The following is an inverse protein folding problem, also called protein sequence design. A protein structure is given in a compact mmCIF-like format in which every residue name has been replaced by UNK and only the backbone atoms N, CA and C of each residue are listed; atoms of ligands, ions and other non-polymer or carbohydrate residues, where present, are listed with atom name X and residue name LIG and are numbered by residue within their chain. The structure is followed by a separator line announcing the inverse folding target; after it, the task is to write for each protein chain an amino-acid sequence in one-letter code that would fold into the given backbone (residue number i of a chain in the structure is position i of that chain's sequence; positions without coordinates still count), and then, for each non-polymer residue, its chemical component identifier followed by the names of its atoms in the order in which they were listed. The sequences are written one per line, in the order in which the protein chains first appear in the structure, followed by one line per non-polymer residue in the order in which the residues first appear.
data_IF_328746674475
#
_entry.id   IF_328746674475
#
_cell.length_a   1.000
_cell.length_b   1.000
_cell.length_c   1.000
_cell.angle_alpha   90.00
_cell.angle_beta   90.00
_cell.angle_gamma   90.00
#
_symmetry.space_group_name_H-M   'P 1'
#
loop_
_entity.id
_entity.type
_entity.pdbx_description
1 polymer ?
#
# COMPACT_ATOMS: atom_id res chain seq x y z
N UNK A 1 12.85 -2.07 -25.82
CA UNK A 1 13.76 -2.11 -24.75
C UNK A 1 12.76 -2.34 -23.39
N UNK A 2 12.73 -3.73 -22.93
CA UNK A 2 11.79 -4.07 -21.74
C UNK A 2 12.08 -2.96 -20.36
N UNK A 3 11.72 -1.76 -20.11
CA UNK A 3 12.36 -0.74 -18.73
C UNK A 3 12.25 -2.29 -17.79
N UNK A 4 12.87 -2.34 -17.15
CA UNK A 4 13.57 -3.23 -15.70
C UNK A 4 12.63 -2.47 -14.43
N UNK A 5 11.25 -2.71 -14.32
CA UNK A 5 10.85 -2.30 -12.98
C UNK A 5 12.48 -2.38 -11.92
N UNK A 6 11.87 -1.63 -10.98
CA UNK A 6 13.12 -1.72 -9.84
C UNK A 6 12.15 -2.23 -8.71
N UNK A 7 13.22 -3.20 -7.96
CA UNK A 7 12.73 -4.16 -7.10
C UNK A 7 11.68 -3.60 -6.09
N UNK A 8 11.43 -2.39 -5.30
CA UNK A 8 10.77 -1.86 -4.58
C UNK A 8 9.65 -1.78 -5.34
N UNK A 9 8.85 -1.46 -6.62
CA UNK A 9 7.62 -1.40 -7.19
C UNK A 9 7.54 -2.92 -7.13
N UNK A 10 8.27 -4.28 -7.37
CA UNK A 10 7.69 -5.61 -7.51
C UNK A 10 7.19 -5.82 -5.97
N UNK A 11 7.67 -5.72 -4.98
CA UNK A 11 7.54 -5.60 -3.51
C UNK A 11 6.39 -5.23 -3.09
N UNK A 12 6.12 -3.42 -3.72
CA UNK A 12 4.77 -3.11 -3.39
C UNK A 12 3.69 -3.80 -4.29
N UNK A 13 3.86 -4.14 -5.31
CA UNK A 13 2.98 -5.18 -6.16
C UNK A 13 2.36 -6.54 -5.55
N UNK A 14 3.79 -7.34 -5.12
CA UNK A 14 3.82 -8.36 -4.50
C UNK A 14 2.84 -8.37 -2.96
N UNK A 15 2.88 -7.52 -2.42
CA UNK A 15 2.08 -7.74 -1.23
C UNK A 15 0.65 -7.03 -1.23
N UNK A 16 0.49 -6.06 -2.41
CA UNK A 16 -1.37 -5.57 -3.03
C UNK A 16 -2.18 -7.28 -2.94
N UNK A 17 -0.72 -7.85 -4.15
CA UNK A 17 -1.41 -9.28 -4.46
C UNK A 17 -2.15 -10.10 -3.39
N UNK A 18 -0.84 -10.15 -2.50
CA UNK A 18 -1.76 -10.71 -1.65
C UNK A 18 -1.99 -10.30 -0.34
N UNK A 19 -2.72 -9.38 -0.61
CA UNK A 19 -3.47 -8.69 0.64
C UNK A 19 -4.55 -8.76 -0.04
N UNK A 20 -5.16 -8.88 -1.26
CA UNK A 20 -6.13 -9.23 -2.22
C UNK A 20 -6.60 -10.63 -2.22
N UNK A 21 -5.53 -11.70 -2.22
CA UNK A 21 -6.01 -12.79 -1.85
C UNK A 21 -6.33 -13.32 -0.80
N UNK A 22 -5.59 -12.60 0.29
CA UNK A 22 -6.39 -12.90 1.84
C UNK A 22 -7.74 -12.26 2.37
N UNK A 23 -7.88 -10.96 1.15
CA UNK A 23 -9.17 -10.71 1.45
C UNK A 23 -10.74 -11.95 0.74
N UNK A 24 -9.95 -11.95 -0.48
CA UNK A 24 -11.04 -13.12 -1.20
C UNK A 24 -10.64 -14.62 -0.39
N UNK A 25 -9.49 -14.79 0.08
CA UNK A 25 -9.93 -16.14 1.06
C UNK A 25 -11.15 -16.14 2.29
N UNK A 26 -11.01 -15.05 3.02
CA UNK A 26 -11.73 -14.53 3.97
C UNK A 26 -13.07 -14.64 3.69
N UNK A 27 -13.20 -13.72 1.97
CA UNK A 27 -14.70 -13.75 1.37
C UNK A 27 -15.23 -15.02 1.10
N UNK A 28 -14.89 -15.96 0.52
CA UNK A 28 -14.95 -17.29 0.60
C UNK A 28 -15.11 -18.15 1.79
N UNK A 29 -14.37 -18.26 2.72
CA UNK A 29 -14.99 -18.94 4.06
C UNK A 29 -16.19 -17.79 4.75
N UNK A 30 -16.24 -16.93 4.47
CA UNK A 30 -17.77 -15.93 5.24
C UNK A 30 -18.73 -16.72 4.46
N UNK A 31 -18.82 -16.64 2.96
CA UNK A 31 -19.60 -17.62 1.73
C UNK A 31 -19.91 -19.04 2.70
N UNK A 32 -18.99 -19.66 2.78
CA UNK A 32 -19.49 -21.05 2.65
C UNK A 32 -19.74 -21.51 4.22
N UNK A 33 -19.36 -20.47 5.14
CA UNK A 33 -19.87 -20.13 6.73
C UNK A 33 -21.25 -20.22 6.36
N UNK A 34 -22.20 -19.08 5.82
CA UNK A 34 -23.28 -18.81 5.33
C UNK A 34 -23.92 -19.63 4.58
N UNK A 35 -23.66 -20.90 3.52
CA UNK A 35 -24.24 -21.91 2.71
C UNK A 35 -24.16 -22.91 4.19
N UNK A 36 -23.30 -23.55 4.55
CA UNK A 36 -23.58 -23.98 6.09
C UNK A 36 -24.67 -23.91 6.75
N UNK A 37 -24.46 -22.63 7.51
CA UNK A 37 -25.63 -21.83 8.25
C UNK A 37 -26.98 -22.04 7.57
N UNK A 38 -27.41 -21.46 6.24
CA UNK A 38 -28.67 -21.40 5.91
C UNK A 38 -29.06 -23.22 5.91
N UNK A 39 -28.12 -24.59 5.52
CA UNK A 39 -28.20 -25.80 5.40
C UNK A 39 -28.85 -26.04 7.06
N UNK A 40 -28.00 -25.72 7.64
CA UNK A 40 -28.30 -26.00 9.32
C UNK A 40 -29.87 -25.61 9.15
N UNK A 41 -29.95 -23.77 9.12
CA UNK A 41 -31.71 -23.75 9.24
C UNK A 41 -32.48 -24.46 8.95
N UNK A 42 -32.22 -24.57 7.50
CA UNK A 42 -33.32 -25.27 6.77
C UNK A 42 -33.46 -26.51 7.64
N UNK A 43 -32.98 -27.28 7.37
CA UNK A 43 -33.08 -28.85 8.29
C UNK A 43 -33.58 -29.13 9.43
N UNK A 44 -33.54 -28.25 10.26
CA UNK A 44 -33.09 -28.62 11.78
C UNK A 44 -33.98 -27.87 12.35
N UNK A 45 -34.74 -26.93 11.92
CA UNK A 45 -36.00 -25.94 12.42
C UNK A 45 -35.50 -25.40 14.13
N UNK A 46 -34.26 -25.69 14.34
CA UNK A 46 -33.67 -25.35 15.87
C UNK A 46 -33.89 -23.45 16.21
N UNK A 47 -33.47 -23.45 17.45
CA UNK A 47 -33.40 -22.20 18.04
C UNK A 47 -32.52 -20.83 17.26
N UNK A 48 -33.38 -20.70 16.33
CA UNK A 48 -32.03 -19.52 15.27
C UNK A 48 -31.60 -18.72 16.08
N UNK A 49 -31.75 -18.57 16.99
CA UNK A 49 -31.14 -17.25 18.73
C UNK A 49 -29.76 -17.43 18.05
N UNK A 50 -29.58 -19.26 18.90
CA UNK A 50 -27.76 -19.61 19.42
C UNK A 50 -27.28 -19.71 18.30
N UNK A 51 -27.98 -20.06 16.53
CA UNK A 51 -27.22 -20.76 15.28
C UNK A 51 -26.77 -19.34 14.55
N UNK A 52 -27.47 -18.17 14.83
CA UNK A 52 -27.27 -16.70 14.53
C UNK A 52 -26.00 -16.06 15.20
N UNK A 53 -25.65 -16.49 16.83
CA UNK A 53 -24.96 -15.99 17.98
C UNK A 53 -23.48 -16.94 16.91
N UNK A 54 -23.98 -18.26 17.16
CA UNK A 54 -22.97 -18.89 16.16
C UNK A 54 -22.07 -18.81 15.10
N UNK A 55 -22.73 -17.77 14.39
CA UNK A 55 -22.58 -17.70 12.81
C UNK A 55 -22.12 -16.30 13.27
N UNK A 56 -21.95 -15.36 13.73
CA UNK A 56 -21.60 -14.10 14.07
C UNK A 56 -20.11 -14.14 14.99
N UNK A 57 -20.18 -15.21 15.80
CA UNK A 57 -19.19 -15.38 16.14
C UNK A 57 -17.68 -15.85 15.21
N UNK A 58 -18.20 -16.46 14.90
CA UNK A 58 -17.30 -17.57 13.67
C UNK A 58 -16.95 -16.20 12.54
N UNK A 59 -18.05 -15.62 12.37
CA UNK A 59 -17.82 -14.27 11.38
C UNK A 59 -16.73 -13.63 11.37
N UNK A 60 -16.96 -12.71 13.03
CA UNK A 60 -16.07 -12.44 13.52
C UNK A 60 -14.30 -12.62 13.31
N UNK A 61 -14.34 -13.95 13.60
CA UNK A 61 -13.02 -14.26 13.59
C UNK A 61 -12.12 -14.66 12.21
N UNK A 62 -12.72 -14.24 11.01
CA UNK A 62 -12.59 -13.82 9.43
C UNK A 62 -11.83 -12.14 9.50
N UNK A 63 -12.25 -11.45 10.75
CA UNK A 63 -11.62 -10.25 10.07
C UNK A 63 -11.56 -8.98 9.09
N UNK A 64 -12.55 -9.68 8.52
CA UNK A 64 -12.64 -9.16 6.96
C UNK A 64 -12.49 -7.57 7.00
N UNK A 65 -13.31 -6.48 8.46
CA UNK A 65 -12.52 -5.28 7.97
C UNK A 65 -10.87 -4.92 7.95
N UNK A 66 -10.35 -5.94 8.64
CA UNK A 66 -8.62 -5.59 9.08
C UNK A 66 -8.22 -5.94 7.65
N UNK A 67 -8.78 -6.95 6.93
CA UNK A 67 -8.09 -7.32 5.54
C UNK A 67 -8.39 -6.30 4.51
N UNK A 68 -9.72 -5.66 4.51
CA UNK A 68 -9.94 -4.63 3.84
C UNK A 68 -9.12 -3.29 4.05
N UNK A 69 -8.57 -2.72 5.42
CA UNK A 69 -7.74 -1.90 5.63
C UNK A 69 -6.48 -2.52 5.08
N UNK A 70 -5.77 -3.31 5.39
CA UNK A 70 -4.84 -3.87 4.82
C UNK A 70 -4.75 -3.70 3.04
N UNK A 71 -5.46 -4.37 2.72
CA UNK A 71 -5.70 -4.10 1.10
C UNK A 71 -5.74 -2.61 0.37
N UNK A 72 -6.24 -2.10 1.20
CA UNK A 72 -6.29 -0.75 1.00
C UNK A 72 -5.03 0.06 1.17
N UNK A 73 -4.36 -0.15 2.47
CA UNK A 73 -2.92 1.02 2.68
C UNK A 73 -2.21 -0.26 1.90
N UNK A 74 -1.84 -1.03 1.08
CA UNK A 74 -1.33 -2.00 -0.10
C UNK A 74 -1.40 -1.30 -1.63
N UNK A 75 -2.48 -1.21 -1.68
CA UNK A 75 -3.01 -0.40 -2.84
C UNK A 75 -2.19 1.59 -2.61
N UNK A 76 -3.03 1.73 -1.79
CA UNK A 76 -2.28 2.95 -1.65
C UNK A 76 -0.48 3.26 -1.83
N UNK A 77 0.14 2.63 -0.87
CA UNK A 77 1.59 2.03 -1.35
C UNK A 77 1.99 2.02 -2.32
N UNK A 78 1.77 0.56 -3.55
CA UNK A 78 1.77 0.75 -4.63
C UNK A 78 1.20 1.64 -5.36
N UNK A 79 0.24 2.67 -5.20
CA UNK A 79 -0.34 3.42 -6.07
C UNK A 79 0.88 5.09 -6.45
N UNK A 80 1.22 5.10 -4.99
CA UNK A 80 2.24 5.81 -4.87
C UNK A 80 3.98 6.07 -5.12
N UNK A 81 4.20 4.66 -4.75
CA UNK A 81 5.42 4.23 -5.51
C UNK A 81 5.69 4.23 -7.00
N UNK A 82 4.22 3.45 -7.49
CA UNK A 82 4.31 3.55 -8.84
C UNK A 82 4.38 4.98 -9.87
N UNK A 83 3.39 5.75 -8.70
CA UNK A 83 3.58 7.43 -9.52
C UNK A 83 4.95 8.02 -9.32
N UNK A 84 5.23 7.71 -8.05
CA UNK A 84 6.57 8.55 -8.14
C UNK A 84 8.14 7.77 -9.09
N UNK A 85 7.46 6.63 -9.40
CA UNK A 85 8.56 6.07 -10.58
C UNK A 85 8.30 6.54 -11.64
N UNK A 86 7.49 6.56 -12.09
CA UNK A 86 6.57 7.00 -13.38
C UNK A 86 7.05 8.52 -13.85
N UNK A 87 7.14 8.98 -12.51
CA UNK A 87 7.29 10.73 -13.05
C UNK A 87 8.91 10.64 -13.20
N UNK A 88 10.09 9.98 -12.16
CA UNK A 88 11.56 9.55 -12.18
C UNK A 88 11.84 9.28 -13.77
N UNK A 89 11.32 8.41 -14.22
CA UNK A 89 11.06 7.71 -15.77
C UNK A 89 10.78 8.00 -16.72
N UNK A 90 9.56 9.25 -17.34
CA UNK A 90 9.58 10.35 -17.71
C UNK A 90 9.58 11.80 -18.03
N UNK A 91 10.15 12.20 -16.74
CA UNK A 91 10.03 13.50 -16.49
C UNK A 91 11.64 14.00 -16.58
N UNK A 92 12.93 14.21 -17.79
CA UNK A 92 13.78 14.63 -17.88
C UNK A 92 13.98 15.48 -16.82
N UNK A 93 13.51 16.64 -16.88
CA UNK A 93 13.65 17.86 -15.88
C UNK A 93 14.23 17.50 -14.54
N UNK A 94 14.69 17.66 -13.58
CA UNK A 94 15.38 17.42 -12.67
C UNK A 94 13.82 18.07 -10.93
N UNK A 95 14.20 18.91 -11.22
CA UNK A 95 13.67 20.19 -10.77
C UNK A 95 11.90 20.19 -10.64
N UNK A 96 11.48 19.78 -12.05
CA UNK A 96 10.42 19.95 -12.54
C UNK A 96 9.65 18.00 -11.69
N UNK A 97 10.64 17.46 -12.04
CA UNK A 97 10.49 15.75 -11.39
C UNK A 97 10.19 15.99 -9.97
N UNK A 98 11.38 16.28 -8.95
CA UNK A 98 11.49 16.71 -7.73
C UNK A 98 9.42 17.10 -7.54
N UNK A 99 9.04 18.22 -8.25
CA UNK A 99 8.49 19.25 -7.50
C UNK A 99 7.07 18.24 -7.72
N UNK A 100 7.01 17.45 -9.10
CA UNK A 100 5.38 16.49 -9.12
C UNK A 100 5.51 15.20 -8.05
N UNK A 101 6.90 14.83 -7.83
CA UNK A 101 6.59 14.09 -6.42
C UNK A 101 5.99 14.35 -4.97
N UNK A 102 6.43 15.58 -4.58
CA UNK A 102 5.96 16.25 -3.87
C UNK A 102 4.67 16.71 -3.94
N UNK A 103 4.05 17.67 -4.64
CA UNK A 103 3.02 17.44 -5.05
C UNK A 103 1.64 16.42 -4.78
N UNK A 104 1.80 14.90 -5.33
CA UNK A 104 1.78 13.80 -5.27
C UNK A 104 1.79 13.31 -3.85
N UNK A 105 2.92 13.39 -3.26
CA UNK A 105 2.87 12.78 -2.06
C UNK A 105 2.94 13.61 -0.58
N UNK A 106 2.83 14.93 -0.70
CA UNK A 106 2.90 15.62 0.87
C UNK A 106 1.84 16.44 0.34
N UNK A 107 0.91 16.97 1.66
CA UNK A 107 0.18 18.17 1.71
C UNK A 107 1.10 19.31 1.90
N UNK A 108 0.23 20.85 1.20
CA UNK A 108 1.04 22.04 1.48
C UNK A 108 1.25 22.14 2.36
N UNK A 109 0.67 21.96 3.97
CA UNK A 109 1.12 22.39 5.11
C UNK A 109 2.00 21.81 5.64
N UNK A 110 2.22 20.36 5.61
CA UNK A 110 3.21 19.25 6.00
C UNK A 110 4.82 19.48 5.28
N UNK A 111 4.55 20.44 4.09
CA UNK A 111 5.73 20.21 2.94
C UNK A 111 6.06 21.91 3.71
N UNK A 112 5.42 23.03 4.59
CA UNK A 112 5.79 24.06 4.69
C UNK A 112 6.19 24.19 5.83
N UNK A 113 6.29 22.66 6.62
CA UNK A 113 6.63 22.45 7.88
C UNK A 113 8.00 21.32 7.70
N UNK A 114 7.89 20.63 6.90
CA UNK A 114 9.08 19.86 6.63
C UNK A 114 10.10 19.82 5.47
N UNK A 115 9.98 20.79 4.46
CA UNK A 115 10.46 21.40 3.58
C UNK A 115 11.74 20.46 3.59
N UNK A 116 12.68 20.97 4.54
CA UNK A 116 14.40 20.72 4.35
C UNK A 116 14.76 19.05 3.78
N UNK A 117 13.91 18.23 5.12
CA UNK A 117 13.56 16.42 4.99
C UNK A 117 12.75 16.07 3.64
N UNK A 118 11.66 16.87 3.25
CA UNK A 118 11.15 16.20 2.26
C UNK A 118 12.13 16.35 0.76
N UNK A 119 12.40 17.43 1.07
CA UNK A 119 13.49 18.35 -0.05
C UNK A 119 14.87 17.03 -0.23
N UNK A 120 15.42 16.72 0.69
CA UNK A 120 16.64 15.77 0.94
C UNK A 120 16.41 14.23 0.66
N UNK A 121 15.09 13.96 1.33
CA UNK A 121 14.69 12.63 0.92
C UNK A 121 14.02 12.37 -0.78
N UNK A 122 13.46 13.05 -1.75
CA UNK A 122 12.95 12.87 -2.85
C UNK A 122 14.40 13.03 -3.20
N UNK A 123 15.11 14.06 -3.42
CA UNK A 123 16.20 14.00 -4.26
C UNK A 123 17.38 12.94 -4.45
N UNK A 124 17.29 12.71 -2.97
CA UNK A 124 17.81 10.90 -2.57
C UNK A 124 17.41 9.72 -3.33
N UNK A 125 16.25 9.74 -3.55
CA UNK A 125 15.17 8.95 -4.25
C UNK A 125 15.53 8.74 -5.61
N UNK A 126 14.98 10.17 -6.29
CA UNK A 126 15.40 10.44 -7.71
C UNK A 126 16.77 9.81 -8.30
N UNK A 127 17.63 10.85 -7.44
CA UNK A 127 19.30 10.24 -7.97
C UNK A 127 19.90 8.88 -8.13
N UNK A 128 19.14 8.25 -6.85
CA UNK A 128 19.36 6.52 -7.10
C UNK A 128 18.50 6.16 -8.05
N UNK A 129 17.23 6.28 -7.96
CA UNK A 129 16.61 5.88 -9.13
C UNK A 129 16.66 5.75 -10.61
N UNK A 130 17.30 7.51 -11.25
CA UNK A 130 18.62 7.36 -12.13
C UNK A 130 19.42 6.70 -12.48
N UNK A 131 20.11 6.58 -11.36
CA UNK A 131 21.86 5.82 -11.08
C UNK A 131 21.31 4.51 -11.49
N UNK A 132 20.04 4.21 -11.05
CA UNK A 132 19.42 2.40 -11.12
C UNK A 132 19.22 2.27 -12.33
N UNK A 133 18.40 3.20 -12.92
CA UNK A 133 18.25 2.95 -14.16
C UNK A 133 19.03 3.23 -15.71
N UNK A 134 20.39 3.80 -15.06
CA UNK A 134 21.54 4.01 -15.86
C UNK A 134 22.54 3.02 -16.12
N UNK A 135 23.27 2.56 -15.13
CA UNK A 135 24.53 1.31 -14.51
C UNK A 135 23.41 0.00 -14.25
N UNK A 136 23.37 -1.12 -15.04
CA UNK A 136 23.03 -2.44 -15.01
C UNK A 136 22.26 -2.43 -13.51
N UNK A 137 21.91 -2.55 -12.68
CA UNK A 137 20.90 -2.72 -11.48
C UNK A 137 21.90 -2.93 -10.69
N UNK A 138 22.59 -2.02 -10.27
CA UNK A 138 23.79 -1.65 -9.26
C UNK A 138 22.81 -1.77 -7.64
N UNK A 139 23.79 -2.60 -6.82
CA UNK A 139 22.95 -2.68 -5.28
C UNK A 139 23.31 -1.35 -4.48
N UNK A 140 24.10 -0.75 -4.70
CA UNK A 140 24.27 0.89 -3.67
C UNK A 140 23.20 1.41 -4.35
N UNK A 141 22.57 1.78 -5.05
CA UNK A 141 21.43 2.72 -6.11
C UNK A 141 19.93 1.66 -5.66
N UNK A 142 20.15 0.06 -5.23
CA UNK A 142 18.93 -0.30 -5.00
C UNK A 142 18.56 0.09 -3.58
N UNK A 143 19.57 0.17 -2.40
CA UNK A 143 19.92 0.31 -1.18
C UNK A 143 19.68 2.08 -1.23
N UNK A 144 19.95 2.80 -1.84
CA UNK A 144 19.79 4.23 -1.62
C UNK A 144 17.97 4.44 -1.96
N UNK A 145 17.83 3.69 -2.69
CA UNK A 145 15.95 4.42 -3.20
C UNK A 145 15.41 3.46 -2.30
N UNK A 146 15.79 2.64 -1.59
CA UNK A 146 14.72 1.93 -0.64
C UNK A 146 14.92 2.70 0.51
N UNK A 147 16.26 3.23 1.05
CA UNK A 147 16.62 3.80 2.01
C UNK A 147 15.80 5.51 2.56
N UNK A 148 15.63 6.32 1.26
CA UNK A 148 15.19 7.15 0.66
C UNK A 148 13.52 7.25 0.54
N UNK A 149 13.25 5.73 -0.06
CA UNK A 149 11.58 5.47 -0.01
C UNK A 149 11.18 5.44 1.44
N UNK A 150 11.62 4.78 2.00
CA UNK A 150 11.83 4.41 4.06
C UNK A 150 11.38 5.54 4.07
N UNK A 151 11.90 6.36 4.23
CA UNK A 151 11.84 7.93 4.81
C UNK A 151 10.63 8.60 4.40
N UNK A 152 10.25 8.27 2.79
CA UNK A 152 9.33 9.00 2.69
C UNK A 152 8.35 8.37 2.58
N UNK A 153 8.09 7.14 2.97
CA UNK A 153 6.69 6.33 3.47
C UNK A 153 6.75 7.23 5.06
N UNK A 154 7.47 7.17 5.91
CA UNK A 154 6.82 7.68 7.46
C UNK A 154 6.73 9.05 7.51
N UNK A 155 7.28 9.97 6.44
CA UNK A 155 6.84 11.03 6.33
C UNK A 155 5.47 11.16 5.45
N UNK A 156 4.66 10.14 4.75
CA UNK A 156 3.15 10.57 4.41
C UNK A 156 2.37 9.91 5.69
N UNK A 157 2.92 8.73 6.38
CA UNK A 157 1.91 7.97 7.20
C UNK A 157 2.27 8.83 8.41
N UNK A 158 3.27 9.69 9.03
CA UNK A 158 2.84 10.70 9.87
C UNK A 158 2.17 11.70 9.59
N UNK A 159 1.91 12.41 8.18
CA UNK A 159 0.99 13.23 7.79
C UNK A 159 -0.32 12.46 7.75
N UNK A 160 -0.67 11.33 7.13
CA UNK A 160 -1.63 10.49 7.45
C UNK A 160 -2.48 10.38 8.59
N UNK A 161 -1.47 10.59 9.82
CA UNK A 161 -1.79 10.38 11.05
C UNK A 161 -2.34 11.91 11.47
N UNK A 162 -1.76 12.57 11.43
CA UNK A 162 -2.35 14.26 11.60
C UNK A 162 -3.48 14.43 11.18
N UNK A 163 -3.38 14.46 9.83
CA UNK A 163 -4.84 14.36 9.04
C UNK A 163 -5.93 13.97 9.68
N UNK A 164 -5.97 12.40 10.57
CA UNK A 164 -6.86 12.11 11.16
C UNK A 164 -7.26 12.58 12.59
N UNK A 165 -6.25 13.23 13.32
CA UNK A 165 -6.26 13.93 14.71
C UNK A 165 -6.91 14.91 14.58
N UNK A 166 -7.00 16.17 13.35
CA UNK A 166 -7.77 17.56 13.18
C UNK A 166 -9.17 17.41 12.63
#
# INVERSE_FOLDING_TARGET
MAIRRHHLIEEAKAELDLAYEEVKRAEQAVMALEFEYNERLGREGGDGAALIAEKEAKQEAFHLEALYDLQNESAQRFAMVSAAFAIVSSVPDEDMSLDLIKRILFRRDFLRRNKIAVDRNIRAFHRGLREYMRKESNAEADQAVRQAWGEIERMTTAQAKEAQAA
#
